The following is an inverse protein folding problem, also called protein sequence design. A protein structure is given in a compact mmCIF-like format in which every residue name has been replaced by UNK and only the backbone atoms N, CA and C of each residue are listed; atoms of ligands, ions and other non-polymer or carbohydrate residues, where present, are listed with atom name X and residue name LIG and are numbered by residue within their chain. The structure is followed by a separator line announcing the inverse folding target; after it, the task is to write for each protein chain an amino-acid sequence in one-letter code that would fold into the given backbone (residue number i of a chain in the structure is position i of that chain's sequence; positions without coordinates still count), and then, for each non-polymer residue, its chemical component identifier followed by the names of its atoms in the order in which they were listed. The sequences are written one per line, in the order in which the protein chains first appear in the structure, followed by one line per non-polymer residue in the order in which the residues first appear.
data_IF_058470371195
#
_entry.id   IF_058470371195
#
_cell.length_a   1.000
_cell.length_b   1.000
_cell.length_c   1.000
_cell.angle_alpha   90.00
_cell.angle_beta   90.00
_cell.angle_gamma   90.00
#
_symmetry.space_group_name_H-M   'P 1'
#
loop_
_entity.id
_entity.type
_entity.pdbx_description
1 polymer ?
#
# COMPACT_ATOMS: atom_id res chain seq x y z
N UNK A 1 5.02 -18.51 47.52
CA UNK A 1 3.67 -18.08 47.04
C UNK A 1 3.76 -16.71 45.99
N UNK A 2 5.22 -15.76 46.13
CA UNK A 2 5.44 -14.85 45.42
C UNK A 2 6.41 -14.97 44.30
N UNK A 3 7.14 -16.68 44.25
CA UNK A 3 7.70 -16.72 43.13
C UNK A 3 6.87 -16.92 41.57
N UNK A 4 5.66 -17.59 41.98
CA UNK A 4 4.96 -18.06 41.04
C UNK A 4 4.22 -17.08 40.29
N UNK A 5 4.33 -15.46 40.76
CA UNK A 5 3.20 -14.57 40.22
C UNK A 5 4.22 -14.25 39.43
N UNK A 6 5.09 -14.15 39.51
CA UNK A 6 6.29 -13.01 38.72
C UNK A 6 6.40 -14.16 37.21
N UNK A 7 6.68 -15.37 37.50
CA UNK A 7 6.84 -15.90 36.53
C UNK A 7 5.35 -15.49 35.07
N UNK A 8 4.02 -15.68 35.57
CA UNK A 8 3.01 -15.23 35.11
C UNK A 8 2.98 -13.78 34.48
N UNK A 9 3.50 -12.79 35.03
CA UNK A 9 3.81 -11.65 34.68
C UNK A 9 5.06 -11.18 33.53
N UNK A 10 5.80 -12.12 33.80
CA UNK A 10 6.88 -12.24 32.15
C UNK A 10 6.52 -13.07 31.34
N UNK A 11 5.68 -14.22 31.48
CA UNK A 11 4.84 -14.57 29.94
C UNK A 11 4.08 -13.65 29.60
N UNK A 12 3.57 -12.41 30.59
CA UNK A 12 2.29 -11.93 29.83
C UNK A 12 3.08 -10.45 28.81
N UNK A 13 4.22 -10.34 29.04
CA UNK A 13 4.79 -9.05 28.65
C UNK A 13 5.73 -9.51 26.81
N UNK A 14 5.75 -11.38 26.78
CA UNK A 14 6.08 -11.43 25.42
C UNK A 14 5.02 -11.88 24.23
N UNK A 15 3.66 -11.37 24.41
CA UNK A 15 2.37 -11.42 23.57
C UNK A 15 2.78 -9.86 22.77
N UNK A 16 4.04 -9.73 21.93
CA UNK A 16 3.99 -9.02 20.84
C UNK A 16 2.76 -8.68 20.06
N UNK A 17 1.82 -7.70 20.47
CA UNK A 17 0.65 -7.74 19.49
C UNK A 17 0.76 -7.10 18.65
N UNK A 18 2.01 -7.63 16.92
CA UNK A 18 2.38 -7.52 16.14
C UNK A 18 1.70 -8.32 15.61
N UNK A 19 1.68 -7.85 13.78
CA UNK A 19 1.18 -8.87 12.43
C UNK A 19 2.16 -9.74 12.44
N UNK A 20 2.30 -11.09 12.56
CA UNK A 20 3.49 -11.91 11.79
C UNK A 20 3.18 -11.43 10.52
N UNK A 21 5.08 -11.51 10.02
CA UNK A 21 5.69 -10.62 8.87
C UNK A 21 6.39 -11.82 7.94
N UNK A 22 6.70 -11.63 6.64
CA UNK A 22 7.21 -12.45 6.09
C UNK A 22 8.02 -11.33 5.08
N UNK A 23 9.06 -11.65 4.35
CA UNK A 23 10.04 -10.65 3.47
C UNK A 23 9.23 -11.63 2.09
N UNK A 24 9.37 -10.39 0.74
CA UNK A 24 9.20 -10.34 -0.09
C UNK A 24 10.02 -10.70 -1.14
N UNK A 25 10.41 -11.49 -1.87
CA UNK A 25 11.41 -12.14 -3.09
C UNK A 25 12.45 -11.13 -2.97
N UNK A 26 12.27 -9.48 -3.61
CA UNK A 26 13.01 -8.76 -3.21
C UNK A 26 14.39 -8.18 -1.83
N UNK A 27 13.63 -8.52 -0.85
CA UNK A 27 14.53 -9.09 0.14
C UNK A 27 14.28 -7.54 1.33
N UNK A 28 13.38 -6.84 0.84
CA UNK A 28 12.79 -5.59 1.47
C UNK A 28 11.90 -5.13 2.56
N UNK A 29 10.92 -5.50 1.31
CA UNK A 29 9.43 -5.39 1.72
C UNK A 29 8.97 -6.26 2.61
N UNK A 30 7.78 -5.88 3.61
CA UNK A 30 7.27 -6.87 4.52
C UNK A 30 5.71 -7.64 4.19
N UNK A 31 5.29 -8.43 4.29
CA UNK A 31 3.68 -8.95 3.61
C UNK A 31 3.09 -9.60 4.59
N UNK A 32 2.13 -9.92 5.46
CA UNK A 32 1.74 -10.70 6.40
C UNK A 32 1.78 -11.71 6.09
N UNK A 33 2.21 -12.87 7.43
CA UNK A 33 1.97 -14.40 6.51
C UNK A 33 0.69 -14.72 6.62
N UNK A 34 0.15 -14.19 7.25
CA UNK A 34 -1.59 -14.63 7.41
C UNK A 34 -2.05 -14.37 5.80
N UNK A 35 -2.84 -15.40 4.71
CA UNK A 35 -2.99 -15.22 3.85
C UNK A 35 -4.72 -14.63 3.77
N UNK A 36 -5.02 -14.34 5.28
CA UNK A 36 -6.36 -13.91 4.78
C UNK A 36 -6.45 -13.02 5.40
N UNK A 37 -5.04 -11.99 5.57
CA UNK A 37 -4.91 -10.47 6.77
C UNK A 37 -5.74 -9.78 6.26
N UNK A 38 -6.01 -9.43 4.70
CA UNK A 38 -7.13 -8.55 4.13
C UNK A 38 -8.40 -8.27 4.15
N UNK A 39 -8.72 -9.80 3.89
CA UNK A 39 -9.92 -10.56 3.79
C UNK A 39 -10.71 -10.49 5.20
N UNK A 40 -10.14 -10.69 6.36
CA UNK A 40 -10.36 -10.09 7.49
C UNK A 40 -10.85 -8.75 8.04
N UNK A 41 -9.65 -8.00 8.10
CA UNK A 41 -9.98 -6.69 7.95
C UNK A 41 -10.26 -5.80 7.29
N UNK A 42 -10.46 -6.37 6.06
CA UNK A 42 -11.36 -5.10 5.32
C UNK A 42 -12.44 -5.89 4.38
N UNK A 43 -12.44 -6.79 3.37
CA UNK A 43 -13.52 -7.71 3.01
C UNK A 43 -14.52 -8.10 3.55
N UNK A 44 -14.46 -8.54 4.91
CA UNK A 44 -15.81 -8.94 5.52
C UNK A 44 -16.15 -7.90 6.05
N UNK A 45 -15.66 -6.95 6.48
CA UNK A 45 -16.21 -5.75 6.81
C UNK A 45 -16.90 -4.13 5.99
N UNK A 46 -16.29 -4.22 4.74
CA UNK A 46 -16.32 -3.02 3.92
C UNK A 46 -16.20 -3.40 2.42
N UNK A 47 -17.13 -2.54 1.74
CA UNK A 47 -17.16 -2.58 0.34
C UNK A 47 -16.06 -2.71 -0.04
N UNK A 48 -15.32 -4.32 -0.47
CA UNK A 48 -14.27 -3.53 -1.29
C UNK A 48 -14.30 -3.77 -2.60
N UNK A 49 -13.87 -2.76 -3.29
CA UNK A 49 -14.04 -2.44 -4.87
C UNK A 49 -12.90 -1.26 -5.36
N UNK A 50 -12.79 -1.12 -6.61
CA UNK A 50 -11.93 -0.19 -7.03
C UNK A 50 -13.05 0.98 -7.78
N UNK A 51 -12.97 2.22 -7.26
CA UNK A 51 -13.78 3.13 -8.22
C UNK A 51 -13.96 2.80 -9.45
N UNK A 52 -14.92 3.33 -9.99
CA UNK A 52 -15.24 3.29 -11.72
C UNK A 52 -14.38 3.73 -12.25
N UNK A 53 -13.71 5.18 -11.95
CA UNK A 53 -12.82 5.80 -12.63
C UNK A 53 -11.24 5.46 -12.85
N UNK A 54 -11.44 4.18 -11.75
CA UNK A 54 -9.92 3.64 -11.69
C UNK A 54 -10.00 2.51 -12.90
N UNK A 55 -8.79 3.05 -13.64
CA UNK A 55 -8.03 1.90 -14.67
C UNK A 55 -7.46 0.88 -14.22
N UNK A 56 -8.28 -0.56 -14.35
CA UNK A 56 -7.01 -1.47 -13.76
C UNK A 56 -6.51 -2.06 -14.87
N UNK A 57 -5.87 -2.00 -16.34
CA UNK A 57 -5.15 -1.80 -16.83
C UNK A 57 -4.09 -1.09 -17.01
N UNK A 58 -3.95 0.07 -16.37
CA UNK A 58 -2.93 0.67 -15.82
C UNK A 58 -2.37 0.92 -14.71
N UNK A 59 -0.95 1.97 -14.61
CA UNK A 59 -0.40 2.17 -13.62
C UNK A 59 -0.80 4.03 -13.13
N UNK A 60 -1.26 4.07 -12.05
CA UNK A 60 -0.99 5.65 -11.79
C UNK A 60 0.59 5.72 -10.98
N UNK A 61 1.36 6.70 -12.13
CA UNK A 61 2.50 7.18 -11.68
C UNK A 61 2.79 8.75 -10.67
N UNK A 62 3.32 8.60 -9.43
CA UNK A 62 3.61 9.93 -8.72
C UNK A 62 4.02 10.73 -9.92
N UNK A 63 3.55 11.68 -9.90
CA UNK A 63 3.90 13.19 -10.28
C UNK A 63 4.31 14.09 -9.81
N UNK A 64 3.48 14.66 -8.35
CA UNK A 64 4.58 15.58 -7.65
C UNK A 64 3.59 14.97 -5.78
N UNK A 65 3.91 15.28 -5.16
CA UNK A 65 3.63 15.73 -3.66
C UNK A 65 3.56 17.13 -3.06
N UNK A 66 2.01 17.10 -2.64
CA UNK A 66 1.66 19.00 -2.03
C UNK A 66 1.84 18.65 -0.44
N UNK A 67 2.87 19.08 0.32
CA UNK A 67 2.79 19.11 1.77
C UNK A 67 2.73 20.65 2.22
N UNK A 68 1.99 20.90 3.30
CA UNK A 68 2.05 22.34 3.65
C UNK A 68 1.84 23.45 2.55
N UNK A 69 0.64 23.14 1.44
CA UNK A 69 0.35 24.11 0.01
C UNK A 69 1.92 23.94 -0.72
N UNK A 70 3.05 23.41 -0.41
CA UNK A 70 4.33 23.50 -1.48
C UNK A 70 4.48 22.01 -2.08
N UNK A 71 4.66 22.31 -3.30
CA UNK A 71 4.47 21.59 -4.36
C UNK A 71 6.12 20.72 -4.45
N UNK A 72 6.10 19.77 -4.45
CA UNK A 72 7.68 18.84 -4.88
C UNK A 72 7.52 18.16 -5.95
N UNK A 73 8.03 18.09 -6.85
CA UNK A 73 7.82 17.27 -7.85
C UNK A 73 8.86 15.84 -7.76
N UNK A 74 7.93 14.80 -8.02
CA UNK A 74 8.95 13.20 -7.65
C UNK A 74 9.68 13.32 -9.26
N UNK A 75 10.07 13.73 -10.16
CA UNK A 75 11.44 13.86 -11.22
C UNK A 75 12.20 14.15 -11.17
N UNK A 76 12.12 14.91 -9.58
CA UNK A 76 13.62 15.44 -8.92
C UNK A 76 13.94 14.63 -7.67
N UNK A 77 13.32 13.54 -7.38
CA UNK A 77 13.31 12.97 -6.54
C UNK A 77 14.09 11.41 -6.98
N UNK A 78 15.19 11.18 -6.06
CA UNK A 78 15.40 9.52 -6.27
C UNK A 78 14.60 8.73 -6.36
N UNK A 79 13.56 8.38 -5.90
CA UNK A 79 13.01 7.44 -6.14
C UNK A 79 11.04 8.15 -6.47
N UNK A 80 10.67 7.23 -6.88
CA UNK A 80 8.96 7.17 -7.44
C UNK A 80 8.08 6.34 -6.91
N UNK A 81 7.04 6.46 -6.66
CA UNK A 81 6.05 5.34 -6.58
C UNK A 81 5.19 4.73 -7.84
N UNK A 82 4.97 3.97 -7.92
CA UNK A 82 3.71 3.43 -9.17
C UNK A 82 2.28 3.12 -8.65
N UNK A 83 1.42 3.01 -8.70
CA UNK A 83 0.17 2.33 -7.92
C UNK A 83 -0.37 1.64 -9.01
N UNK A 84 -0.80 0.14 -8.58
CA UNK A 84 -1.72 -0.73 -9.75
C UNK A 84 -2.75 -1.38 -8.85
N UNK A 85 -3.97 -0.59 -9.47
CA UNK A 85 -5.11 -1.33 -8.83
C UNK A 85 -5.66 -2.89 -9.75
N UNK A 86 -6.36 -3.26 -9.02
CA UNK A 86 -6.54 -4.58 -9.84
C UNK A 86 -8.16 -5.06 -9.36
N UNK A 87 -9.34 -5.27 -10.34
CA UNK A 87 -10.42 -5.15 -10.30
C UNK A 87 -10.94 -5.71 -9.33
N UNK A 88 -10.33 -6.94 -8.15
CA UNK A 88 -10.68 -7.17 -7.36
C UNK A 88 -10.53 -6.70 -5.58
N UNK A 89 -10.12 -5.69 -5.72
CA UNK A 89 -10.18 -4.05 -4.18
C UNK A 89 -8.94 -4.29 -3.94
N UNK A 90 -8.21 -5.12 -4.83
CA UNK A 90 -6.27 -4.94 -4.52
C UNK A 90 -5.74 -4.10 -5.11
N UNK A 91 -4.96 -3.50 -4.25
CA UNK A 91 -3.59 -2.35 -4.82
C UNK A 91 -2.42 -2.36 -4.43
N UNK A 92 -1.21 -2.37 -5.13
CA UNK A 92 0.07 -1.93 -4.82
C UNK A 92 0.41 -1.21 -5.16
N UNK A 93 1.70 -0.71 -4.21
CA UNK A 93 2.15 0.56 -4.37
C UNK A 93 4.14 -0.45 -4.77
N UNK A 94 4.57 0.21 -5.55
CA UNK A 94 5.51 0.00 -6.07
C UNK A 94 6.86 0.97 -5.65
N UNK A 95 8.00 0.94 -5.23
CA UNK A 95 8.55 2.07 -5.23
C UNK A 95 10.00 1.89 -6.52
N UNK A 96 9.85 2.50 -6.94
CA UNK A 96 10.80 2.66 -8.29
C UNK A 96 12.17 3.62 -8.17
N UNK A 97 13.30 3.27 -8.47
CA UNK A 97 14.18 4.13 -8.79
C UNK A 97 14.31 5.07 -9.96
N UNK A 98 14.64 6.08 -10.16
CA UNK A 98 14.31 6.85 -11.62
C UNK A 98 15.58 6.18 -12.39
N UNK A 99 16.25 5.76 -12.14
CA UNK A 99 17.67 4.95 -13.26
C UNK A 99 16.77 4.02 -14.08
N UNK A 100 15.93 3.64 -13.44
CA UNK A 100 14.83 1.94 -13.97
C UNK A 100 14.09 2.60 -15.35
N UNK A 101 13.81 1.78 -16.06
CA UNK A 101 13.55 2.11 -17.51
C UNK A 101 12.12 1.66 -16.88
N UNK A 102 10.67 2.25 -17.15
CA UNK A 102 9.80 1.68 -17.25
C UNK A 102 9.15 0.34 -17.95
N UNK A 103 9.36 0.71 -19.41
CA UNK A 103 8.92 -0.95 -19.89
C UNK A 103 10.05 -2.22 -19.30
N UNK A 104 10.38 -1.62 -18.52
CA UNK A 104 12.32 -3.38 -18.47
C UNK A 104 11.25 -3.53 -16.79
N UNK A 105 10.72 -2.39 -16.10
CA UNK A 105 10.30 -2.74 -15.13
C UNK A 105 9.43 -3.90 -14.81
N UNK A 106 9.55 -4.93 -14.03
CA UNK A 106 8.56 -5.98 -13.58
C UNK A 106 7.75 -5.47 -12.77
N UNK A 107 6.84 -5.47 -12.57
CA UNK A 107 5.28 -5.68 -11.40
C UNK A 107 4.66 -6.72 -10.72
N UNK A 108 5.40 -8.10 -10.67
CA UNK A 108 5.25 -8.95 -10.04
C UNK A 108 4.72 -8.79 -8.60
N UNK A 109 3.73 -8.67 -8.23
CA UNK A 109 2.82 -8.48 -6.80
C UNK A 109 3.21 -9.41 -5.51
N UNK A 110 4.02 -10.75 -5.92
CA UNK A 110 4.15 -11.76 -5.37
C UNK A 110 5.96 -11.52 -4.87
N UNK A 111 6.60 -10.47 -6.17
CA UNK A 111 7.66 -10.59 -5.12
C UNK A 111 8.15 -8.90 -4.58
N UNK A 112 7.34 -7.94 -5.49
CA UNK A 112 7.84 -6.89 -4.45
C UNK A 112 6.90 -5.53 -4.76
N UNK A 113 6.56 -4.55 -4.05
CA UNK A 113 5.69 -3.88 -3.39
C UNK A 113 4.65 -3.66 -2.55
N UNK A 114 4.23 -2.52 -2.00
CA UNK A 114 3.73 -2.84 -0.66
C UNK A 114 2.32 -3.41 -1.09
N UNK A 115 1.96 -4.25 -0.28
CA UNK A 115 0.12 -4.60 -0.32
C UNK A 115 -0.59 -4.18 0.24
N UNK A 116 -1.93 -3.23 -0.58
CA UNK A 116 -2.98 -2.63 -0.11
C UNK A 116 -4.64 -3.39 -0.67
N UNK A 117 -5.45 -2.48 0.18
CA UNK A 117 -6.93 -2.85 -0.42
C UNK A 117 -7.31 -1.50 -0.21
N UNK A 118 -8.34 -1.69 -1.15
CA UNK A 118 -9.56 -0.49 -1.82
C UNK A 118 -10.20 -0.70 -1.25
N UNK A 119 -11.15 0.04 -0.42
CA UNK A 119 -12.41 -0.40 0.03
C UNK A 119 -13.27 1.26 0.45
N UNK A 120 -14.70 1.56 0.23
CA UNK A 120 -15.65 2.47 0.85
C UNK A 120 -15.94 2.40 2.65
N UNK A 121 -15.86 3.34 3.14
CA UNK A 121 -16.39 3.61 4.50
C UNK A 121 -16.63 5.12 4.21
N UNK A 122 -18.51 5.12 4.78
CA UNK A 122 -18.67 5.97 5.08
C UNK A 122 -19.07 7.26 4.17
N UNK A 123 -19.38 6.74 2.61
CA UNK A 123 -19.21 7.45 1.50
C UNK A 123 -17.66 8.29 0.76
N UNK A 124 -16.88 7.58 1.42
CA UNK A 124 -15.38 7.55 1.01
C UNK A 124 -14.63 6.43 0.55
N UNK A 125 -14.41 7.07 -0.68
CA UNK A 125 -13.43 5.66 -1.37
C UNK A 125 -11.67 5.86 -0.37
N UNK A 126 -11.26 4.60 0.28
CA UNK A 126 -10.10 4.63 1.27
C UNK A 126 -9.83 3.97 0.54
N UNK A 127 -7.85 3.79 0.72
CA UNK A 127 -7.01 2.85 0.79
C UNK A 127 -6.32 2.27 1.54
N UNK A 128 -5.65 0.91 1.68
CA UNK A 128 -4.79 0.69 3.47
C UNK A 128 -3.74 -0.34 2.48
N UNK A 129 -2.81 0.93 2.87
CA UNK A 129 -1.32 -0.38 2.63
C UNK A 129 -0.81 -0.77 3.90
N UNK A 130 -0.26 -2.10 3.62
CA UNK A 130 0.44 -2.54 4.82
C UNK A 130 1.79 -2.35 4.28
N UNK A 131 2.44 -1.41 5.50
CA UNK A 131 3.64 -0.60 5.25
C UNK A 131 4.46 -0.45 6.34
N UNK A 132 5.55 0.12 6.36
CA UNK A 132 6.07 0.46 7.44
C UNK A 132 5.68 1.32 8.30
N UNK A 133 5.25 2.09 9.58
CA UNK A 133 4.23 3.21 10.22
C UNK A 133 5.48 3.52 11.12
N UNK A 134 6.75 3.10 11.53
CA UNK A 134 7.27 3.56 12.94
C UNK A 134 9.11 3.49 12.13
N UNK A 135 9.61 4.58 12.26
CA UNK A 135 11.00 4.35 12.69
C UNK A 135 12.12 2.96 12.39
N UNK A 136 11.49 2.46 13.60
CA UNK A 136 12.04 0.83 13.57
C UNK A 136 11.46 0.14 12.63
N UNK A 137 10.51 0.55 11.71
CA UNK A 137 10.17 -0.26 10.47
C UNK A 137 9.00 -1.31 11.45
N UNK A 138 8.17 -0.78 12.12
CA UNK A 138 7.53 -1.64 12.27
C UNK A 138 6.14 -1.74 11.40
N UNK A 139 5.53 -2.81 10.97
CA UNK A 139 4.45 -2.93 10.03
C UNK A 139 3.53 -2.53 10.06
N UNK A 140 2.39 -2.20 9.43
CA UNK A 140 0.93 -2.28 9.85
C UNK A 140 0.33 -1.09 8.75
N UNK A 141 -0.96 -0.96 9.07
CA UNK A 141 -1.94 -0.38 8.12
C UNK A 141 -2.12 1.51 7.71
N UNK A 142 -1.64 1.55 6.86
CA UNK A 142 -1.56 3.03 6.58
C UNK A 142 -2.72 3.54 5.42
N UNK A 143 -3.28 4.35 6.55
CA UNK A 143 -5.29 4.73 5.30
C UNK A 143 -4.77 5.93 4.54
N UNK A 144 -5.45 6.33 3.95
CA UNK A 144 -5.30 7.27 3.06
C UNK A 144 -6.53 7.27 2.24
N UNK A 145 -7.30 8.52 1.87
CA UNK A 145 -8.27 8.60 0.91
C UNK A 145 -7.98 8.97 -0.45
N UNK A 146 -8.84 8.34 -1.47
CA UNK A 146 -8.37 8.50 -2.78
C UNK A 146 -9.49 8.90 -3.40
N UNK A 147 -9.61 10.00 -4.52
CA UNK A 147 -10.38 10.48 -5.21
C UNK A 147 -9.77 10.66 -6.31
N UNK A 148 -10.16 10.42 -7.75
CA UNK A 148 -9.79 10.49 -8.92
C UNK A 148 -10.79 11.09 -10.20
N UNK A 149 -9.92 12.00 -10.70
CA UNK A 149 -10.60 13.06 -11.45
C UNK A 149 -9.99 12.89 -12.84
N UNK A 150 -10.88 12.21 -13.95
CA UNK A 150 -10.20 11.65 -15.29
C UNK A 150 -9.25 10.71 -15.22
N UNK A 151 -7.57 11.38 -16.01
CA UNK A 151 -6.29 10.09 -15.66
C UNK A 151 -5.88 10.63 -14.32
N UNK A 152 -6.08 11.49 -13.27
CA UNK A 152 -5.40 12.23 -12.31
C UNK A 152 -6.04 11.18 -11.15
N UNK A 153 -5.07 10.33 -10.21
CA UNK A 153 -5.57 9.95 -8.78
C UNK A 153 -4.67 11.05 -7.65
N UNK A 154 -5.56 11.06 -6.67
CA UNK A 154 -4.84 12.30 -5.39
C UNK A 154 -4.80 11.07 -4.23
N UNK A 155 -4.05 11.36 -3.72
CA UNK A 155 -4.13 10.51 -2.18
C UNK A 155 -3.65 11.24 -1.13
N UNK A 156 -4.27 11.53 -0.59
CA UNK A 156 -4.65 12.07 0.59
C UNK A 156 -4.75 11.41 2.23
N UNK A 157 -3.47 11.83 3.36
CA UNK A 157 -3.36 10.77 4.61
C UNK A 157 -4.64 11.71 5.22
N UNK A 158 -5.18 10.62 6.08
CA UNK A 158 -6.35 11.07 6.57
C UNK A 158 -5.84 11.66 8.09
N UNK A 159 -6.09 13.71 8.02
CA UNK A 159 -4.93 14.63 8.82
C UNK A 159 -3.78 14.97 8.81
N UNK A 160 -3.82 14.79 7.34
CA UNK A 160 -2.13 15.57 7.37
C UNK A 160 -2.64 16.59 5.66
N UNK A 161 -2.51 17.67 5.79
CA UNK A 161 -2.12 18.41 4.57
C UNK A 161 -0.89 18.21 3.75
N UNK A 162 -1.25 16.53 3.30
CA UNK A 162 -0.44 16.13 2.47
C UNK A 162 -0.92 15.25 1.60
N UNK A 163 -0.85 15.59 0.01
CA UNK A 163 -1.60 14.89 -1.22
C UNK A 163 0.16 14.46 -2.34
N UNK A 164 -0.20 13.25 -2.58
CA UNK A 164 -0.01 12.40 -3.76
C UNK A 164 -0.47 12.62 -4.65
N UNK A 165 0.57 13.08 -5.74
CA UNK A 165 -0.91 13.18 -7.21
C UNK A 165 -0.27 12.26 -7.86
N UNK A 166 -1.08 11.65 -8.62
CA UNK A 166 -0.60 10.29 -9.14
C UNK A 166 -1.48 10.60 -10.96
N UNK A 167 -0.68 9.93 -12.33
CA UNK A 167 -1.06 10.22 -13.15
C UNK A 167 -1.18 9.46 -14.17
N UNK A 168 -2.66 8.68 -14.66
CA UNK A 168 -2.66 7.43 -15.43
C UNK A 168 -1.38 7.48 -16.22
N UNK A 169 -0.89 5.88 -16.15
CA UNK A 169 0.40 5.75 -17.41
C UNK A 169 0.10 4.48 -17.96
N UNK A 170 0.49 4.30 -18.50
CA UNK A 170 0.24 2.66 -19.78
C UNK A 170 1.29 2.39 -18.90
N UNK A 171 1.03 0.60 -19.16
CA UNK A 171 2.14 -0.67 -18.30
C UNK A 171 2.30 -1.27 -19.39
N UNK A 172 3.25 -1.92 -19.34
CA UNK A 172 3.67 -2.53 -20.37
C UNK A 172 3.25 -4.09 -20.32
N UNK A 173 2.79 -4.75 -21.37
CA UNK A 173 1.39 -6.13 -21.65
C UNK A 173 2.06 -7.12 -20.58
N UNK A 174 3.30 -7.45 -20.31
CA UNK A 174 3.94 -8.17 -19.58
C UNK A 174 3.67 -8.35 -18.01
N UNK A 175 3.24 -7.02 -17.78
CA UNK A 175 2.96 -6.19 -16.62
C UNK A 175 1.33 -7.32 -15.75
N UNK A 176 0.30 -6.73 -17.10
CA UNK A 176 -0.66 -6.83 -16.93
C UNK A 176 -1.22 -8.57 -16.91
N UNK A 177 -0.48 -9.58 -16.77
CA UNK A 177 -0.23 -10.50 -16.67
C UNK A 177 -0.31 -10.83 -14.93
N UNK A 178 -0.33 -9.88 -14.10
CA UNK A 178 0.03 -10.58 -12.79
C UNK A 178 -1.35 -10.12 -12.33
N UNK A 179 -1.63 -10.93 -11.18
CA UNK A 179 -2.57 -10.70 -10.27
C UNK A 179 -2.79 -10.81 -8.72
N UNK A 180 -3.42 -9.89 -8.28
CA UNK A 180 -3.49 -9.89 -6.72
C UNK A 180 -4.58 -10.55 -6.29
N UNK A 181 -4.21 -11.45 -5.09
CA UNK A 181 -5.49 -11.88 -4.86
C UNK A 181 -5.54 -12.25 -3.27
N UNK A 182 -4.70 -11.63 -2.32
CA UNK A 182 -4.47 -11.37 -0.61
C UNK A 182 -5.95 -10.87 -0.11
#
# INVERSE_FOLDING_TARGET
MVRLFLIFLIAGSLMSCGVSTEHLKEGIKKIPVDKNYFARKFRNKYNVKIPNEVDSKSVYREVFLIENGKKYESNKLRDFSLLRFYENGCVNKFIITKSQDLERIDLNPDDRGYRGVVYTKKDKCLVSFFVPVSETYRYGLQKKIISVEGDTLFMKYKNEDFITVYVKDSISNKNLKYIANW
#
